data_IF_191352871187
#
_entry.id   IF_191352871187
#
_cell.length_a   1.000
_cell.length_b   1.000
_cell.length_c   1.000
_cell.angle_alpha   90.00
_cell.angle_beta   90.00
_cell.angle_gamma   90.00
#
_symmetry.space_group_name_H-M   'P 1'
#
loop_
_entity.id
_entity.type
_entity.pdbx_description
1 polymer ?
#
# COMPACT_ATOMS: atom_id res chain seq x y z
N UNK A 1 1.21 -27.42 -1.25
CA UNK A 1 1.63 -25.49 -1.72
C UNK A 1 2.63 -25.48 -2.55
N UNK A 2 2.82 -24.75 -3.26
CA UNK A 2 3.80 -24.57 -4.09
C UNK A 2 4.77 -23.70 -3.58
N UNK A 3 6.32 -23.92 -3.28
CA UNK A 3 7.51 -23.41 -2.38
C UNK A 3 7.56 -22.17 -3.25
N UNK A 4 8.56 -21.52 -2.48
CA UNK A 4 9.04 -19.74 -3.47
C UNK A 4 9.78 -20.62 -4.38
N UNK A 5 9.44 -19.76 -5.78
CA UNK A 5 10.02 -19.77 -7.20
C UNK A 5 10.63 -18.62 -7.62
N UNK A 6 11.67 -18.70 -8.30
CA UNK A 6 12.15 -18.01 -9.26
C UNK A 6 11.49 -17.78 -10.69
N UNK A 7 11.07 -16.47 -11.22
CA UNK A 7 10.35 -16.48 -12.46
C UNK A 7 11.57 -16.02 -13.77
N UNK A 8 11.05 -15.79 -15.10
CA UNK A 8 11.84 -15.84 -15.97
C UNK A 8 12.33 -14.38 -15.61
N UNK A 9 12.18 -13.18 -15.07
CA UNK A 9 12.63 -12.05 -14.65
C UNK A 9 13.36 -11.90 -13.68
N UNK A 10 13.82 -12.80 -13.21
CA UNK A 10 14.50 -13.08 -11.61
C UNK A 10 13.89 -12.50 -10.33
N UNK A 11 12.91 -12.35 -10.10
CA UNK A 11 11.80 -12.24 -9.31
C UNK A 11 11.44 -13.04 -8.25
N UNK A 12 11.73 -13.21 -7.37
CA UNK A 12 11.13 -14.61 -6.22
C UNK A 12 10.16 -13.94 -5.73
N UNK A 13 9.08 -15.58 -6.62
CA UNK A 13 7.47 -15.48 -5.70
C UNK A 13 7.23 -16.40 -4.93
N UNK A 14 6.46 -16.18 -3.54
CA UNK A 14 6.38 -16.71 -3.03
C UNK A 14 4.80 -17.10 -2.94
N UNK A 15 3.96 -18.53 -3.10
CA UNK A 15 3.03 -18.47 -3.25
C UNK A 15 2.24 -19.17 -2.22
N UNK A 16 1.45 -18.74 -1.55
CA UNK A 16 0.72 -18.85 0.12
C UNK A 16 -0.56 -19.43 -0.20
N UNK A 17 -0.61 -19.76 0.98
CA UNK A 17 -2.50 -20.21 1.18
C UNK A 17 -3.22 -19.18 0.99
N UNK A 18 -4.56 -19.53 0.96
CA UNK A 18 -5.83 -18.68 0.83
C UNK A 18 -5.85 -17.58 -0.37
N UNK A 19 -4.35 -18.08 -1.44
CA UNK A 19 -4.45 -17.33 -2.70
C UNK A 19 -3.63 -15.69 -2.55
N UNK A 20 -3.06 -15.57 -1.50
CA UNK A 20 -1.98 -14.78 -1.36
C UNK A 20 -0.48 -15.01 -2.06
N UNK A 21 -0.27 -13.66 -2.70
CA UNK A 21 1.62 -14.27 -3.16
C UNK A 21 1.90 -13.12 -2.90
N UNK A 22 3.23 -13.44 -2.74
CA UNK A 22 4.41 -12.48 -2.12
C UNK A 22 5.50 -12.25 -3.62
N UNK A 23 5.93 -10.89 -3.76
CA UNK A 23 6.98 -11.07 -4.89
C UNK A 23 7.91 -10.34 -4.38
N UNK A 24 9.23 -10.95 -4.66
CA UNK A 24 9.88 -10.09 -3.88
C UNK A 24 11.36 -9.98 -5.15
N UNK A 25 11.99 -8.66 -4.94
CA UNK A 25 12.61 -8.57 -6.28
C UNK A 25 14.31 -8.71 -5.43
N UNK A 26 15.53 -8.63 -6.02
CA UNK A 26 16.63 -8.70 -5.64
C UNK A 26 17.02 -7.47 -5.00
N UNK A 27 16.72 -6.42 -4.86
CA UNK A 27 16.68 -5.63 -4.20
C UNK A 27 15.80 -4.57 -3.01
N UNK A 28 15.39 -6.03 -2.68
CA UNK A 28 14.21 -6.50 -1.53
C UNK A 28 12.99 -5.68 -2.03
N UNK A 29 12.64 -5.24 -3.02
CA UNK A 29 11.04 -4.46 -3.49
C UNK A 29 10.17 -5.48 -3.13
N UNK A 30 8.91 -5.75 -2.66
CA UNK A 30 7.94 -6.15 -2.13
C UNK A 30 6.61 -5.89 -2.63
N UNK A 31 6.14 -6.90 -3.31
CA UNK A 31 4.57 -6.74 -3.88
C UNK A 31 4.06 -7.94 -3.23
N UNK A 32 2.83 -7.72 -2.40
CA UNK A 32 1.73 -8.63 -2.01
C UNK A 32 0.51 -8.59 -2.84
N UNK A 33 0.24 -10.12 -3.35
CA UNK A 33 -1.47 -9.81 -4.06
C UNK A 33 -2.33 -10.96 -3.18
N UNK A 34 -3.22 -10.03 -2.69
CA UNK A 34 -4.45 -11.08 -2.04
C UNK A 34 -5.46 -11.00 -2.93
N UNK A 35 -5.40 -12.35 -4.18
CA UNK A 35 -6.38 -12.45 -4.75
C UNK A 35 -8.24 -12.55 -3.91
N UNK A 36 -7.78 -13.48 -3.14
CA UNK A 36 -9.29 -13.18 -2.17
C UNK A 36 -10.14 -12.38 -2.22
N UNK A 37 -9.53 -11.13 -1.49
CA UNK A 37 -10.11 -10.56 -1.12
C UNK A 37 -9.69 -8.93 -2.30
N UNK A 38 -9.21 -9.40 -3.02
CA UNK A 38 -8.69 -7.82 -4.44
C UNK A 38 -8.08 -6.80 -3.61
N UNK A 39 -6.87 -7.32 -2.97
CA UNK A 39 -5.81 -6.60 -2.52
C UNK A 39 -5.08 -6.50 -2.83
N UNK A 40 -3.94 -5.70 -3.50
CA UNK A 40 -2.61 -5.91 -3.52
C UNK A 40 -2.17 -4.68 -3.01
N UNK A 41 -0.44 -4.91 -2.09
CA UNK A 41 0.26 -3.77 -1.77
C UNK A 41 1.86 -4.29 -2.23
N UNK A 42 2.00 -3.00 -2.11
CA UNK A 42 3.91 -2.83 -2.96
C UNK A 42 4.61 -1.90 -2.18
N UNK A 43 5.57 -2.19 -2.12
CA UNK A 43 6.45 -1.02 -1.35
C UNK A 43 8.20 -0.99 -1.90
N UNK A 44 8.62 -0.05 -2.62
CA UNK A 44 10.00 -0.33 -3.56
C UNK A 44 11.08 -0.58 -2.00
N UNK A 45 12.30 -0.99 -2.72
CA UNK A 45 13.58 -0.94 -2.30
C UNK A 45 13.46 -0.24 -1.46
N UNK A 46 13.94 1.38 -1.15
CA UNK A 46 14.34 2.13 -0.32
C UNK A 46 12.71 2.56 0.72
N UNK A 47 11.81 2.02 0.02
CA UNK A 47 10.46 2.51 0.67
C UNK A 47 9.96 4.12 0.61
N UNK A 48 10.65 4.53 -0.41
CA UNK A 48 10.16 5.70 -0.51
C UNK A 48 9.24 6.11 -1.64
N UNK A 49 8.55 4.85 -2.03
CA UNK A 49 7.32 4.55 -2.68
C UNK A 49 6.76 3.46 -2.27
N UNK A 50 5.05 3.84 -1.88
CA UNK A 50 4.29 2.36 -1.58
C UNK A 50 2.88 2.39 -2.21
N UNK A 51 2.44 1.19 -2.72
CA UNK A 51 0.95 1.55 -3.09
C UNK A 51 0.49 0.41 -2.19
N UNK A 52 -0.86 1.02 -2.23
CA UNK A 52 -2.20 0.09 -1.39
C UNK A 52 -3.37 -0.12 -2.65
N UNK A 53 -3.86 -0.88 -3.05
CA UNK A 53 -5.08 -1.23 -3.48
C UNK A 53 -6.06 -2.11 -3.20
N UNK A 54 -7.27 -1.41 -2.58
CA UNK A 54 -7.96 -2.05 -1.65
C UNK A 54 -9.11 -1.63 -2.06
N UNK A 55 -10.46 -2.57 -1.85
CA UNK A 55 -11.73 -2.68 -2.34
C UNK A 55 -12.15 -0.99 -1.55
N UNK A 56 -12.04 -0.51 -0.58
CA UNK A 56 -12.33 0.90 0.16
C UNK A 56 -11.46 1.56 -0.89
N UNK A 57 -10.71 1.49 -1.26
CA UNK A 57 -9.67 2.76 -2.00
C UNK A 57 -8.42 2.30 -2.40
N UNK A 58 -7.61 3.16 -2.79
CA UNK A 58 -6.06 3.61 -3.62
C UNK A 58 -5.45 4.79 -2.54
N UNK A 59 -4.22 4.08 -2.33
CA UNK A 59 -3.44 5.08 -2.20
C UNK A 59 -1.75 4.94 -2.75
N UNK A 60 -1.45 5.83 -2.97
CA UNK A 60 0.02 5.87 -4.27
C UNK A 60 0.71 6.95 -3.65
N UNK A 61 1.91 6.62 -3.00
CA UNK A 61 2.78 7.56 -2.31
C UNK A 61 4.00 7.44 -3.51
N UNK A 62 5.03 8.15 -3.68
CA UNK A 62 5.66 8.76 -4.14
C UNK A 62 6.62 9.89 -4.26
N UNK A 63 7.43 9.53 -3.94
CA UNK A 63 8.82 10.39 -3.02
C UNK A 63 7.69 11.23 -2.07
N UNK A 64 7.66 12.80 -1.97
CA UNK A 64 7.34 13.40 -0.98
C UNK A 64 5.82 13.81 -1.29
N UNK A 65 5.03 13.20 -2.34
CA UNK A 65 3.28 12.78 -2.39
C UNK A 65 3.04 11.45 -2.09
N UNK A 66 1.65 11.93 -1.59
CA UNK A 66 0.56 10.71 -1.36
C UNK A 66 -0.68 11.23 -2.25
N UNK A 67 -1.47 10.52 -3.01
CA UNK A 67 -2.12 10.42 -3.18
C UNK A 67 -3.58 9.10 -3.26
N UNK A 68 -4.48 9.79 -2.90
CA UNK A 68 -5.28 8.89 -1.98
C UNK A 68 -6.92 8.99 -3.16
N UNK A 69 -7.14 8.12 -3.16
CA UNK A 69 -8.66 7.75 -3.92
C UNK A 69 -9.29 6.68 -2.25
N UNK A 70 -10.21 7.62 -2.02
CA UNK A 70 -11.58 6.38 -1.40
C UNK A 70 -12.77 6.31 -2.06
N UNK A 71 -13.40 4.72 -2.20
CA UNK A 71 -14.10 4.38 -3.03
C UNK A 71 -15.61 4.60 -2.34
N UNK A 72 -16.44 5.22 -2.62
CA UNK A 72 -17.93 5.17 -2.02
C UNK A 72 -18.23 4.29 -2.90
N UNK A 73 -19.69 3.76 -1.62
CA UNK A 73 -20.43 2.59 -2.29
C UNK A 73 -21.80 3.13 -2.90
N UNK A 74 -22.45 4.69 -2.64
CA UNK A 74 -22.73 5.53 -3.68
C UNK A 74 -22.02 6.05 -4.66
N UNK A 75 -20.94 6.15 -5.05
CA UNK A 75 -20.27 6.57 -6.55
C UNK A 75 -19.70 7.54 -6.32
N UNK A 76 -19.79 8.23 -5.38
CA UNK A 76 -19.29 9.87 -5.08
C UNK A 76 -17.69 9.66 -4.72
N UNK A 77 -17.09 8.86 -5.20
CA UNK A 77 -15.60 8.60 -4.38
C UNK A 77 -14.79 10.26 -3.80
N UNK A 78 -14.04 9.67 -2.69
CA UNK A 78 -13.35 10.94 -2.10
C UNK A 78 -12.30 11.17 -2.55
N UNK A 79 -11.50 12.21 -2.88
CA UNK A 79 -9.84 12.75 -3.46
C UNK A 79 -9.37 12.88 -2.34
N UNK A 80 -8.04 12.74 -1.90
CA UNK A 80 -7.12 12.87 -1.34
C UNK A 80 -5.41 13.08 -1.79
N UNK A 81 -4.59 14.37 -2.07
CA UNK A 81 -3.46 14.52 -2.16
C UNK A 81 -2.64 15.54 -0.56
N UNK A 82 -2.06 14.73 -0.57
CA UNK A 82 -0.77 15.06 0.56
C UNK A 82 0.28 15.38 -0.24
N UNK A 83 0.71 16.50 0.40
CA UNK A 83 2.02 17.17 -0.52
C UNK A 83 2.57 18.43 0.47
N UNK A 84 3.47 18.69 -0.26
CA UNK A 84 4.29 20.36 0.50
C UNK A 84 3.11 21.18 1.06
N UNK A 85 2.24 21.98 0.14
CA UNK A 85 1.52 22.80 0.53
C UNK A 85 0.48 22.03 1.48
N UNK A 86 0.04 20.65 1.90
CA UNK A 86 -1.06 20.29 2.95
C UNK A 86 -1.85 19.72 2.53
N UNK A 87 -2.99 18.90 2.47
CA UNK A 87 -3.72 17.99 2.07
C UNK A 87 -4.82 18.88 1.43
N UNK A 88 -4.83 18.68 -0.19
CA UNK A 88 -5.94 18.82 -0.97
C UNK A 88 -6.96 17.96 -1.01
N UNK A 89 -8.21 18.54 -1.25
CA UNK A 89 -8.70 17.22 -1.41
C UNK A 89 -10.28 17.49 -1.99
N UNK A 90 -11.54 16.66 -2.70
CA UNK A 90 -12.27 17.05 -3.34
C UNK A 90 -13.27 15.80 -3.12
N UNK A 91 -14.28 15.49 -4.06
CA UNK A 91 -15.02 14.76 -4.37
C UNK A 91 -15.56 14.38 -5.59
N UNK A 92 -15.83 13.49 -6.51
CA UNK A 92 -16.24 13.55 -7.89
C UNK A 92 -17.98 14.08 -8.32
N UNK A 93 -18.50 14.45 -6.77
CA UNK A 93 -19.74 15.72 -7.02
C UNK A 93 -19.37 16.70 -6.67
N UNK A 94 -18.33 17.34 -6.08
CA UNK A 94 -18.02 18.28 -5.89
C UNK A 94 -17.16 19.07 -6.88
N UNK A 95 -17.64 20.42 -6.80
CA UNK A 95 -17.46 21.16 -7.75
C UNK A 95 -16.04 21.80 -7.84
N UNK A 96 -15.54 22.26 -6.32
CA UNK A 96 -14.50 22.99 -5.73
C UNK A 96 -13.50 21.69 -5.07
N UNK A 97 -12.26 22.58 -5.17
CA UNK A 97 -10.93 21.37 -4.56
C UNK A 97 -10.84 22.18 -3.48
N UNK A 98 -10.67 21.84 -2.25
CA UNK A 98 -10.31 22.02 -0.96
C UNK A 98 -9.05 22.02 -0.61
N UNK A 99 -8.29 22.75 -0.06
CA UNK A 99 -6.68 22.52 0.81
C UNK A 99 -6.99 22.79 2.32
N UNK A 100 -6.59 21.87 2.71
CA UNK A 100 -6.11 22.06 4.53
C UNK A 100 -4.38 22.20 4.48
N UNK A 101 -3.98 23.45 4.81
CA UNK A 101 -2.78 23.77 5.26
C UNK A 101 -2.68 24.93 6.69
N UNK A 102 -1.68 25.30 7.07
CA UNK A 102 -1.44 25.73 8.40
C UNK A 102 -2.33 27.36 8.43
N UNK A 103 -2.61 27.61 7.25
CA UNK A 103 -3.90 28.67 7.66
C UNK A 103 -5.15 28.45 7.38
N UNK A 104 -5.43 26.76 7.71
CA UNK A 104 -6.77 26.66 7.22
C UNK A 104 -7.46 26.22 6.62
N UNK A 105 -8.61 26.28 5.95
CA UNK A 105 -9.38 25.29 4.83
C UNK A 105 -9.55 26.46 3.98
N UNK A 106 -9.13 26.32 2.57
CA UNK A 106 -9.63 26.93 1.70
C UNK A 106 -9.69 26.40 0.01
N UNK A 107 -10.30 27.39 -0.70
CA UNK A 107 -10.06 26.53 -2.19
C UNK A 107 -9.07 26.79 -2.59
N UNK A 108 -8.58 25.81 -4.09
CA UNK A 108 -7.42 24.86 -4.83
C UNK A 108 -7.44 25.03 -5.97
N UNK A 109 -7.17 24.71 -6.87
CA UNK A 109 -6.86 24.44 -8.22
C UNK A 109 -5.95 22.76 -8.17
N UNK A 110 -6.01 22.56 -7.15
CA UNK A 110 -5.01 20.91 -7.51
C UNK A 110 -5.80 19.91 -8.43
N UNK A 111 -4.90 19.35 -8.86
CA UNK A 111 -5.31 17.86 -9.40
C UNK A 111 -5.07 17.05 -9.15
N UNK A 112 -5.68 15.68 -9.40
CA UNK A 112 -5.57 14.24 -8.61
C UNK A 112 -5.67 13.22 -9.87
N UNK A 113 -4.20 12.43 -9.82
CA UNK A 113 -4.20 11.43 -10.78
C UNK A 113 -5.03 10.81 -10.70
N UNK A 114 -5.26 9.74 -11.83
CA UNK A 114 -6.14 8.75 -12.20
C UNK A 114 -5.35 7.68 -11.32
N UNK A 115 -6.45 7.38 -10.11
CA UNK A 115 -5.57 5.69 -10.01
C UNK A 115 -6.51 4.27 -10.15
N UNK A 116 -7.23 4.43 -11.36
CA UNK A 116 -7.89 3.27 -11.66
C UNK A 116 -6.94 2.26 -11.90
N UNK A 117 -5.84 2.56 -12.50
CA UNK A 117 -5.44 1.37 -12.80
C UNK A 117 -3.78 0.86 -11.86
N UNK A 118 -3.45 -0.74 -12.49
CA UNK A 118 -2.81 -1.27 -11.03
C UNK A 118 -1.45 -0.43 -11.36
N UNK A 119 -0.63 0.48 -10.36
CA UNK A 119 0.10 0.98 -10.08
C UNK A 119 1.25 0.46 -8.90
N UNK A 120 0.63 -0.68 -8.66
CA UNK A 120 1.80 -1.60 -7.65
C UNK A 120 2.77 -2.36 -8.29
N UNK A 121 3.00 -2.45 -9.34
CA UNK A 121 3.99 -2.74 -10.74
C UNK A 121 5.10 -1.70 -10.90
N UNK A 122 4.36 -0.46 -11.00
CA UNK A 122 5.78 0.93 -11.04
C UNK A 122 5.79 1.39 -9.33
N UNK A 123 5.37 1.00 -8.54
CA UNK A 123 6.13 0.73 -7.27
C UNK A 123 7.32 0.03 -6.78
N UNK A 124 6.77 -1.69 -7.62
CA UNK A 124 7.45 -2.95 -7.34
C UNK A 124 9.20 -2.36 -8.26
N UNK A 125 9.08 -1.96 -9.36
CA UNK A 125 10.32 -1.31 -10.27
C UNK A 125 10.78 -0.15 -9.77
N UNK A 126 10.19 0.23 -9.25
CA UNK A 126 10.75 1.71 -9.10
C UNK A 126 12.37 1.43 -8.24
N UNK A 127 13.40 2.38 -8.70
CA UNK A 127 14.35 2.36 -8.35
C UNK A 127 15.37 1.10 -8.19
N UNK A 128 14.62 0.12 -9.33
CA UNK A 128 15.43 -1.08 -9.53
C UNK A 128 15.60 -1.46 -9.99
N UNK A 129 17.34 -1.96 -11.02
CA UNK A 129 17.75 -2.98 -11.42
C UNK A 129 16.95 -3.06 -12.87
N UNK A 130 15.87 -3.49 -12.35
CA UNK A 130 15.32 -4.11 -13.57
C UNK A 130 14.24 -2.78 -14.40
N UNK A 131 14.37 -2.16 -14.36
CA UNK A 131 13.98 -1.08 -15.23
C UNK A 131 15.02 -0.65 -16.30
N UNK A 132 16.63 -1.02 -16.20
CA UNK A 132 17.51 -1.16 -17.41
C UNK A 132 17.45 -1.94 -18.17
N UNK A 133 16.97 -2.27 -19.46
CA UNK A 133 16.92 -3.32 -20.10
C UNK A 133 18.79 -4.35 -20.49
N UNK A 134 19.73 -3.04 -20.17
CA UNK A 134 21.02 -3.41 -20.27
C UNK A 134 21.41 -4.23 -19.42
N UNK A 135 20.95 -3.97 -18.26
CA UNK A 135 21.64 -5.00 -17.13
C UNK A 135 20.71 -5.98 -16.28
N UNK A 136 19.61 -6.34 -17.42
CA UNK A 136 18.88 -7.04 -16.60
C UNK A 136 18.78 -8.38 -18.08
N UNK A 137 19.14 -9.47 -17.31
CA UNK A 137 19.41 -10.75 -18.11
C UNK A 137 19.65 -11.96 -17.69
N UNK A 138 20.44 -13.17 -17.87
CA UNK A 138 20.50 -14.51 -17.19
C UNK A 138 20.92 -14.50 -15.61
N UNK A 139 21.93 -13.40 -15.68
CA UNK A 139 22.38 -13.07 -14.33
C UNK A 139 21.64 -12.55 -13.24
N UNK A 140 20.56 -11.95 -13.55
CA UNK A 140 19.26 -11.95 -12.91
C UNK A 140 18.41 -13.34 -11.61
N UNK A 141 18.54 -14.07 -13.21
CA UNK A 141 17.60 -15.10 -12.71
C UNK A 141 18.88 -16.20 -12.02
N UNK A 142 19.99 -16.17 -12.03
CA UNK A 142 21.14 -16.78 -11.22
C UNK A 142 21.84 -16.66 -9.77
N UNK A 143 21.23 -15.39 -9.67
CA UNK A 143 21.10 -14.52 -8.93
C UNK A 143 20.02 -14.94 -7.41
N UNK A 144 18.36 -14.59 -8.29
CA UNK A 144 17.40 -15.07 -7.41
C UNK A 144 17.39 -16.65 -7.05
N UNK A 145 17.63 -17.40 -7.80
CA UNK A 145 17.97 -18.60 -7.69
C UNK A 145 19.26 -19.05 -6.73
N UNK A 146 19.93 -18.49 -6.38
CA UNK A 146 21.48 -18.29 -5.00
C UNK A 146 20.65 -17.51 -3.94
N UNK A 147 19.85 -16.42 -3.69
CA UNK A 147 19.61 -16.11 -2.63
C UNK A 147 18.02 -16.69 -2.71
N UNK A 148 17.39 -18.15 -3.33
CA UNK A 148 16.37 -18.67 -3.13
C UNK A 148 17.48 -20.05 -2.41
N UNK A 149 18.13 -20.22 -2.45
CA UNK A 149 18.74 -21.27 -2.34
C UNK A 149 18.97 -21.55 -0.30
N UNK A 150 19.78 -20.42 -0.15
CA UNK A 150 20.40 -19.59 0.99
C UNK A 150 18.39 -19.32 2.24
N UNK A 151 17.05 -19.20 1.00
CA UNK A 151 16.27 -18.85 2.04
C UNK A 151 16.14 -20.29 3.30
N UNK A 152 15.26 -19.53 4.15
CA UNK A 152 15.22 -20.80 5.52
C UNK A 152 13.25 -20.50 5.69
N UNK A 153 12.77 -21.78 6.07
CA UNK A 153 11.65 -21.87 6.25
C UNK A 153 11.69 -22.69 7.78
N UNK A 154 10.78 -22.27 8.70
CA UNK A 154 9.90 -23.02 9.51
C UNK A 154 8.21 -22.48 10.07
N UNK A 155 7.91 -23.61 10.79
CA UNK A 155 6.54 -23.31 11.25
C UNK A 155 6.68 -23.27 13.00
N UNK A 156 6.20 -22.51 13.42
CA UNK A 156 6.07 -21.76 15.00
C UNK A 156 4.79 -22.71 15.77
N UNK A 157 4.91 -23.07 16.64
CA UNK A 157 4.01 -24.08 17.96
C UNK A 157 2.23 -23.41 17.32
N UNK A 158 2.04 -22.70 16.99
CA UNK A 158 0.65 -21.68 16.67
C UNK A 158 0.32 -22.33 15.25
N UNK A 159 1.64 -23.17 14.49
CA UNK A 159 0.66 -23.34 12.94
C UNK A 159 1.29 -22.17 12.46
N UNK A 160 1.89 -20.97 12.80
CA UNK A 160 2.42 -20.11 11.37
C UNK A 160 3.66 -20.28 10.56
N UNK A 161 3.33 -20.60 9.27
CA UNK A 161 4.44 -20.61 8.68
C UNK A 161 5.69 -19.46 8.40
N UNK A 162 6.71 -19.64 8.07
CA UNK A 162 7.46 -18.99 7.98
C UNK A 162 8.41 -18.28 6.95
N UNK A 163 8.74 -18.09 6.75
CA UNK A 163 10.36 -17.97 5.37
C UNK A 163 10.98 -16.44 5.98
N UNK A 164 12.43 -16.78 5.71
CA UNK A 164 13.07 -15.29 5.39
C UNK A 164 14.13 -16.06 3.93
N UNK A 165 12.91 -14.79 2.83
CA UNK A 165 14.06 -14.87 1.42
C UNK A 165 14.68 -13.27 1.20
N UNK A 166 16.11 -13.42 1.17
CA UNK A 166 17.29 -12.14 0.37
C UNK A 166 16.73 -11.61 1.77
N UNK A 167 16.68 -11.76 3.39
CA UNK A 167 16.42 -10.58 4.72
C UNK A 167 15.18 -9.73 4.36
N UNK A 168 13.94 -11.12 4.11
CA UNK A 168 12.38 -10.50 4.02
C UNK A 168 12.00 -11.43 4.63
N UNK A 169 11.25 -11.12 5.90
CA UNK A 169 10.66 -11.79 6.46
C UNK A 169 8.91 -12.41 6.17
N UNK A 170 8.70 -13.07 5.69
CA UNK A 170 7.38 -13.74 5.40
C UNK A 170 6.68 -14.12 6.54
N UNK A 171 5.11 -13.98 7.21
CA UNK A 171 4.72 -15.44 8.22
C UNK A 171 3.70 -15.48 7.78
N UNK A 172 2.87 -16.05 7.49
CA UNK A 172 1.44 -16.84 7.27
C UNK A 172 0.70 -17.48 8.63
N UNK A 173 -0.20 -16.78 9.04
CA UNK A 173 -0.95 -17.57 10.26
C UNK A 173 -1.61 -18.59 9.77
N UNK A 174 -2.31 -19.87 10.53
CA UNK A 174 -3.24 -20.18 10.34
C UNK A 174 -4.45 -20.27 9.56
N UNK A 175 -5.03 -18.48 10.11
CA UNK A 175 -6.30 -17.68 9.55
C UNK A 175 -5.84 -16.72 8.64
N UNK A 176 -4.85 -17.39 7.64
CA UNK A 176 -4.05 -16.79 6.17
C UNK A 176 -4.00 -15.26 6.63
N UNK A 177 -3.71 -14.87 7.72
CA UNK A 177 -3.08 -13.38 7.79
C UNK A 177 -1.34 -13.82 7.23
N UNK A 178 -1.31 -12.95 6.39
CA UNK A 178 -0.16 -12.53 6.00
C UNK A 178 0.79 -11.11 6.22
N UNK A 179 2.12 -11.31 7.05
CA UNK A 179 2.93 -10.12 7.27
C UNK A 179 3.92 -10.28 6.36
N UNK A 180 4.78 -9.76 6.16
CA UNK A 180 6.06 -8.91 5.32
C UNK A 180 6.81 -8.09 5.70
N UNK A 181 7.68 -8.05 5.95
CA UNK A 181 8.55 -7.19 6.42
C UNK A 181 10.11 -7.23 6.30
N UNK A 182 10.84 -6.13 6.56
CA UNK A 182 12.65 -6.23 6.08
C UNK A 182 13.07 -6.38 7.69
N UNK A 183 14.11 -6.69 7.74
CA UNK A 183 14.89 -6.79 8.97
C UNK A 183 14.76 -5.70 10.12
N UNK A 184 14.22 -4.91 9.48
CA UNK A 184 13.63 -3.68 10.77
C UNK A 184 12.37 -3.38 10.74
N UNK A 185 11.56 -3.51 11.96
CA UNK A 185 10.47 -3.18 11.78
C UNK A 185 9.72 -1.85 11.31
N UNK A 186 10.30 -1.34 10.77
CA UNK A 186 10.38 0.56 9.83
C UNK A 186 9.36 0.02 8.68
N UNK A 187 9.29 -1.73 8.00
CA UNK A 187 8.96 -1.94 6.45
C UNK A 187 7.76 -2.82 6.87
N UNK A 188 6.86 -2.59 7.01
CA UNK A 188 5.86 -4.03 7.00
C UNK A 188 4.51 -3.82 6.06
N UNK A 189 4.53 -4.75 5.34
CA UNK A 189 2.99 -4.59 4.80
C UNK A 189 2.19 -5.76 5.26
N UNK A 190 1.17 -5.87 5.24
CA UNK A 190 0.11 -6.85 6.25
C UNK A 190 -0.92 -6.80 5.25
N UNK A 191 -1.44 -8.16 5.25
CA UNK A 191 -3.12 -8.49 4.40
C UNK A 191 -4.00 -9.31 5.08
N UNK A 192 -5.18 -9.58 5.54
CA UNK A 192 -6.09 -11.25 5.46
C UNK A 192 -7.33 -11.31 4.78
N UNK A 193 -6.60 -12.20 3.89
CA UNK A 193 -7.84 -12.88 3.02
C UNK A 193 -8.92 -13.46 4.03
N UNK A 194 -9.28 -13.38 5.34
CA UNK A 194 -10.29 -13.84 5.85
C UNK A 194 -11.14 -12.60 6.23
N UNK A 195 -10.53 -11.10 6.83
CA UNK A 195 -11.56 -10.05 7.07
C UNK A 195 -11.14 -9.11 6.37
N UNK A 196 -10.13 -8.98 5.08
CA UNK A 196 -9.39 -8.21 4.06
C UNK A 196 -9.33 -6.80 4.85
N UNK A 197 -8.18 -7.04 5.95
CA UNK A 197 -7.40 -6.26 6.33
C UNK A 197 -6.76 -5.86 5.77
N UNK A 198 -5.67 -4.69 5.31
CA UNK A 198 -4.74 -4.17 4.65
C UNK A 198 -3.41 -3.46 5.45
N UNK A 199 -2.09 -3.45 5.49
CA UNK A 199 -1.62 -2.39 6.03
C UNK A 199 -0.05 -2.34 5.18
N UNK A 200 0.54 -0.92 5.10
CA UNK A 200 1.29 -0.71 4.79
C UNK A 200 1.93 0.38 5.67
N UNK A 201 3.36 0.28 5.75
CA UNK A 201 4.05 0.74 6.92
C UNK A 201 5.46 1.19 5.86
N UNK A 202 6.37 2.27 6.47
CA UNK A 202 7.58 2.71 6.22
C UNK A 202 7.74 3.77 6.69
N UNK A 203 8.92 4.86 6.85
CA UNK A 203 9.23 5.77 7.58
C UNK A 203 8.20 7.07 6.58
N UNK A 204 7.96 6.92 6.04
CA UNK A 204 7.45 8.00 5.33
C UNK A 204 5.66 7.71 5.22
N UNK A 205 5.22 6.92 5.58
CA UNK A 205 3.48 6.42 5.15
C UNK A 205 3.24 5.34 5.85
N UNK A 206 2.25 5.39 6.44
CA UNK A 206 1.24 4.66 7.21
C UNK A 206 -0.05 4.03 6.78
N UNK A 207 -0.29 3.65 5.94
CA UNK A 207 -1.68 3.71 5.29
C UNK A 207 -2.74 2.18 5.90
N UNK A 208 -3.73 2.05 6.42
CA UNK A 208 -4.78 0.83 6.33
C UNK A 208 -6.01 0.96 5.77
N UNK A 209 -6.67 -0.29 5.26
CA UNK A 209 -7.51 -0.64 5.25
C UNK A 209 -8.35 -1.47 5.70
N UNK A 210 -9.78 -1.86 5.80
CA UNK A 210 -10.33 -2.95 6.15
C UNK A 210 -11.96 -3.06 5.70
N UNK A 211 -12.02 -4.22 5.48
CA UNK A 211 -13.63 -4.65 5.02
C UNK A 211 -14.38 -5.14 6.07
N UNK A 212 -13.53 -5.57 7.39
CA UNK A 212 -14.62 -5.92 8.42
C UNK A 212 -15.26 -5.37 9.15
N UNK A 213 -16.05 -5.17 10.35
CA UNK A 213 -16.94 -4.82 10.91
C UNK A 213 -16.86 -2.88 11.04
N UNK A 214 -15.72 -2.51 11.24
CA UNK A 214 -15.28 -1.07 10.96
C UNK A 214 -14.54 -1.13 9.56
N UNK A 215 -15.56 -0.66 8.57
CA UNK A 215 -14.72 -0.87 6.80
C UNK A 215 -14.29 0.83 7.29
N UNK A 216 -12.71 0.69 6.95
CA UNK A 216 -11.97 2.05 6.72
C UNK A 216 -11.02 2.39 6.00
N UNK A 217 -10.50 3.28 5.21
CA UNK A 217 -9.39 3.96 4.64
C UNK A 217 -8.41 5.13 5.57
N UNK A 218 -7.12 4.88 5.96
CA UNK A 218 -6.44 5.84 6.61
C UNK A 218 -5.61 5.47 5.83
N UNK A 219 -4.91 7.02 5.81
CA UNK A 219 -3.52 7.17 5.36
C UNK A 219 -2.82 8.70 6.37
N UNK A 220 -1.82 8.43 6.85
CA UNK A 220 -0.95 8.86 7.65
C UNK A 220 0.24 9.51 7.07
N UNK A 221 0.98 10.21 6.77
CA UNK A 221 2.12 11.07 6.62
C UNK A 221 2.92 12.05 7.47
N UNK A 222 3.40 11.93 8.35
CA UNK A 222 3.65 13.23 9.07
C UNK A 222 2.52 13.36 10.03
N UNK A 223 2.35 14.95 10.30
CA UNK A 223 1.39 15.34 10.51
C UNK A 223 -0.31 15.64 9.52
N UNK A 224 -0.04 14.86 8.24
CA UNK A 224 -1.01 14.79 7.75
C UNK A 224 -1.75 13.45 8.02
N UNK A 225 -3.00 13.24 7.96
CA UNK A 225 -3.69 11.88 8.34
C UNK A 225 -4.96 12.89 6.90
N UNK A 226 -5.55 11.30 6.64
CA UNK A 226 -6.66 11.14 5.90
C UNK A 226 -7.44 9.39 6.46
N UNK A 227 -8.78 9.80 6.86
CA UNK A 227 -9.29 8.93 7.54
C UNK A 227 -11.03 9.06 6.82
N UNK A 228 -11.34 7.65 6.22
CA UNK A 228 -12.62 7.99 5.61
C UNK A 228 -13.10 5.97 6.37
N UNK A 229 -14.69 6.36 6.58
CA UNK A 229 -15.12 5.19 7.08
C UNK A 229 -16.33 5.02 6.55
N UNK A 230 -16.40 4.67 5.36
CA UNK A 230 -17.83 4.74 4.29
C UNK A 230 -18.76 6.04 4.17
N UNK A 231 -18.75 7.12 5.40
CA UNK A 231 -19.80 7.74 5.60
C UNK A 231 -19.10 9.07 5.51
N UNK A 232 -18.17 9.38 6.44
CA UNK A 232 -17.41 10.79 6.83
C UNK A 232 -15.89 10.29 6.04
N UNK A 233 -15.55 11.50 5.60
CA UNK A 233 -14.36 11.62 4.67
C UNK A 233 -13.84 13.29 5.34
N UNK A 234 -12.80 12.94 6.26
CA UNK A 234 -11.97 13.72 7.05
C UNK A 234 -10.39 13.80 6.58
N UNK A 235 -9.87 15.19 6.51
CA UNK A 235 -8.59 15.31 6.16
C UNK A 235 -7.75 16.35 7.06
N UNK A 236 -6.85 15.88 7.62
CA UNK A 236 -6.21 16.71 8.45
C UNK A 236 -4.78 17.37 8.17
N UNK A 237 -4.19 18.57 8.45
CA UNK A 237 -2.96 19.15 8.35
C UNK A 237 -2.39 19.67 10.02
N UNK A 238 -1.80 18.88 10.37
CA UNK A 238 -1.42 19.36 11.75
C UNK A 238 -2.86 19.87 12.88
N UNK A 239 -2.89 20.53 13.14
CA UNK A 239 -3.73 21.19 14.00
C UNK A 239 -5.41 21.24 12.84
N UNK A 240 -5.07 21.35 11.67
CA UNK A 240 -6.28 21.75 10.99
C UNK A 240 -7.41 20.70 10.42
N UNK A 241 -8.57 20.91 10.44
CA UNK A 241 -8.82 19.79 9.61
C UNK A 241 -10.60 20.44 8.88
N UNK A 242 -10.62 19.10 7.96
CA UNK A 242 -11.80 19.22 7.25
C UNK A 242 -12.35 18.13 6.09
N UNK A 243 -13.34 18.22 6.07
CA UNK A 243 -13.87 17.26 5.46
C UNK A 243 -15.28 17.12 4.53
N UNK A 244 -15.76 15.90 3.91
CA UNK A 244 -16.97 15.54 3.59
C UNK A 244 -17.54 14.85 4.93
N UNK A 245 -19.26 15.21 5.69
CA UNK A 245 -19.74 14.26 6.46
C UNK A 245 -20.93 13.29 5.30
N UNK A 246 -21.52 12.42 5.76
CA UNK A 246 -22.62 11.94 5.71
C UNK A 246 -23.19 11.86 4.57
N UNK A 247 -23.59 13.42 4.62
CA UNK A 247 -24.72 14.47 3.25
C UNK A 247 -23.39 14.79 2.36
N UNK A 248 -22.71 14.45 2.42
CA UNK A 248 -21.36 15.39 1.53
C UNK A 248 -21.49 17.07 1.64
N UNK A 249 -21.57 17.29 2.57
CA UNK A 249 -21.38 18.73 2.90
C UNK A 249 -20.22 18.81 3.67
N UNK A 250 -19.30 20.20 3.27
CA UNK A 250 -17.95 20.03 3.67
C UNK A 250 -18.37 20.61 4.93
N UNK A 251 -17.09 19.93 6.13
CA UNK A 251 -17.44 20.32 7.40
C UNK A 251 -15.74 20.71 7.72
N UNK A 252 -15.98 22.20 8.29
CA UNK A 252 -14.76 22.03 8.77
C UNK A 252 -14.50 22.11 10.62
N UNK A 253 -13.41 21.63 11.15
CA UNK A 253 -13.09 21.58 12.74
C UNK A 253 -12.21 21.78 13.62
#
# INVERSE_FOLDING_TARGET
>A
MGGPSVTPHGIITLRLHDRVRVDISLDRAIRVVNMRSGIVLSLSSSGSSAALIHPNGRVYQYGSRVEILANDAQGNNKYAKMWYKGVSFTSDQCALVYLVDSAGTRTTTDTFSDLSGDFSLTVFYSDSQYSDPSMGGPNLISEAVSLLHSSSFWITDDGTDNWIINNVRISQTADGLVRVGRNSNKFSLRTSPSNGSASVSSPFLHCTGSMGQTRHLFVRRGERRMHYDGASFIVRNAGHSAGFDDKHQLKVY
#
